data_IF_776408538185
#
_entry.id   IF_776408538185
#
_cell.length_a   1.000
_cell.length_b   1.000
_cell.length_c   1.000
_cell.angle_alpha   90.00
_cell.angle_beta   90.00
_cell.angle_gamma   90.00
#
_symmetry.space_group_name_H-M   'P 1'
#
loop_
_entity.id
_entity.type
_entity.pdbx_description
1 polymer ?
#
# COMPACT_ATOMS: atom_id res chain seq x y z
N UNK A 1 -27.86 10.36 -12.60
CA UNK A 1 -27.61 9.21 -12.25
C UNK A 1 -27.36 8.12 -13.14
N UNK A 2 -26.07 7.89 -12.90
CA UNK A 2 -25.59 6.82 -13.67
C UNK A 2 -25.18 5.70 -13.02
N UNK A 3 -25.10 4.19 -13.14
CA UNK A 3 -24.96 3.00 -12.64
C UNK A 3 -23.72 2.38 -12.97
N UNK A 4 -22.59 2.86 -12.70
CA UNK A 4 -21.09 2.54 -13.38
C UNK A 4 -20.25 1.51 -12.89
N UNK A 5 -20.76 0.75 -11.89
CA UNK A 5 -20.58 -0.64 -11.38
C UNK A 5 -21.52 -1.32 -10.78
N UNK A 6 -21.01 -2.98 -11.35
CA UNK A 6 -22.42 -3.77 -10.68
C UNK A 6 -21.50 -4.58 -9.91
N UNK A 7 -21.75 -5.27 -8.46
CA UNK A 7 -20.95 -6.12 -7.72
C UNK A 7 -21.95 -7.43 -7.09
N UNK A 8 -21.95 -8.63 -7.05
CA UNK A 8 -22.45 -9.08 -6.05
C UNK A 8 -21.79 -10.14 -4.50
N UNK A 9 -21.97 -9.72 -3.27
CA UNK A 9 -21.55 -9.93 -2.61
C UNK A 9 -22.52 -10.75 -1.51
N UNK A 10 -22.38 -12.17 -1.14
CA UNK A 10 -23.06 -12.90 -0.47
C UNK A 10 -24.96 -12.89 -0.39
N UNK A 11 -25.07 -12.63 -2.06
CA UNK A 11 -26.24 -12.64 -2.14
C UNK A 11 -27.25 -11.18 -2.47
N UNK A 12 -26.16 -10.33 -2.19
CA UNK A 12 -26.76 -8.82 -2.24
C UNK A 12 -26.08 -8.08 -3.47
N UNK A 13 -26.51 -7.88 -4.26
CA UNK A 13 -26.13 -6.78 -5.52
C UNK A 13 -25.83 -5.32 -5.03
N UNK A 14 -24.71 -4.57 -5.13
CA UNK A 14 -24.15 -3.64 -4.90
C UNK A 14 -24.06 -2.88 -6.31
N UNK A 15 -24.69 -1.82 -6.12
CA UNK A 15 -24.78 -0.95 -7.34
C UNK A 15 -23.09 0.74 -6.81
N UNK A 16 -22.70 0.71 -7.49
CA UNK A 16 -21.96 2.08 -7.46
C UNK A 16 -22.48 2.75 -8.45
N UNK A 17 -23.34 3.94 -7.75
CA UNK A 17 -23.84 5.04 -9.16
C UNK A 17 -23.26 6.11 -8.70
N UNK A 18 -23.10 7.14 -9.83
CA UNK A 18 -22.44 8.74 -10.09
C UNK A 18 -24.11 9.42 -10.00
N UNK A 19 -23.80 10.69 -9.21
CA UNK A 19 -24.68 11.28 -9.67
C UNK A 19 -24.29 12.71 -10.91
N UNK A 20 -24.96 13.46 -10.91
CA UNK A 20 -24.69 14.63 -11.72
C UNK A 20 -23.60 15.79 -12.15
N UNK A 21 -23.45 15.54 -10.32
CA UNK A 21 -22.41 16.20 -9.96
C UNK A 21 -21.26 15.63 -9.80
N UNK A 22 -20.90 14.18 -10.26
CA UNK A 22 -20.19 13.18 -10.48
C UNK A 22 -19.66 12.37 -8.76
N UNK A 23 -20.70 12.92 -8.24
CA UNK A 23 -20.20 12.28 -6.53
C UNK A 23 -20.66 10.50 -6.32
N UNK A 24 -20.13 9.71 -6.38
CA UNK A 24 -20.74 8.40 -5.78
C UNK A 24 -21.16 8.14 -5.09
N UNK A 25 -22.25 7.43 -4.94
CA UNK A 25 -22.75 6.74 -4.07
C UNK A 25 -23.53 5.23 -3.69
N UNK A 26 -23.55 4.02 -3.13
CA UNK A 26 -24.07 3.37 -3.16
C UNK A 26 -25.35 2.36 -2.93
N UNK A 27 -25.90 2.10 -3.93
CA UNK A 27 -27.53 1.02 -3.40
C UNK A 27 -27.21 -0.66 -3.24
N UNK A 28 -27.36 -1.13 -1.95
CA UNK A 28 -28.10 -2.28 -2.06
C UNK A 28 -29.42 -3.00 -2.27
N UNK A 29 -28.80 -4.21 -3.16
CA UNK A 29 -30.44 -4.76 -3.66
C UNK A 29 -30.39 -6.36 -3.35
N UNK A 30 -31.14 -6.45 -3.00
CA UNK A 30 -31.69 -8.10 -2.96
C UNK A 30 -32.69 -8.55 -3.46
N UNK A 31 -33.00 -9.54 -4.21
CA UNK A 31 -34.08 -10.40 -4.97
C UNK A 31 -35.05 -9.41 -6.24
N UNK A 32 -33.87 -7.90 -6.04
CA UNK A 32 -34.73 -6.59 -6.80
C UNK A 32 -35.22 -5.91 -5.74
N UNK A 33 -35.16 -5.83 -4.31
CA UNK A 33 -35.41 -4.94 -3.28
C UNK A 33 -34.43 -4.09 -2.84
N UNK A 34 -34.73 -2.78 -2.55
CA UNK A 34 -33.77 -1.90 -2.18
C UNK A 34 -33.77 -1.81 -0.78
N UNK A 35 -32.41 -2.15 0.14
CA UNK A 35 -32.32 -2.58 1.39
C UNK A 35 -31.77 -1.35 1.75
N UNK A 36 -31.74 -1.04 2.79
CA UNK A 36 -31.77 -0.11 3.89
C UNK A 36 -30.16 0.25 4.25
N UNK A 37 -29.65 1.84 4.67
CA UNK A 37 -28.41 2.02 4.25
C UNK A 37 -28.18 2.78 5.24
N UNK A 38 -27.50 2.57 6.46
CA UNK A 38 -27.30 3.78 7.16
C UNK A 38 -25.48 3.91 7.61
N UNK A 39 -24.99 4.66 8.18
CA UNK A 39 -23.40 5.38 8.14
C UNK A 39 -23.44 4.43 9.38
N UNK A 40 -22.18 4.28 9.92
CA UNK A 40 -21.86 4.10 11.07
C UNK A 40 -20.89 4.67 11.70
N UNK A 41 -20.90 5.38 13.11
CA UNK A 41 -19.20 5.74 13.34
C UNK A 41 -19.44 5.78 14.80
N UNK A 42 -18.04 5.66 15.22
CA UNK A 42 -17.73 5.37 16.53
C UNK A 42 -15.96 4.64 16.35
N UNK A 43 -15.85 4.34 17.63
CA UNK A 43 -14.18 4.24 17.64
C UNK A 43 -14.09 2.83 16.95
N UNK A 44 -14.76 1.52 16.96
CA UNK A 44 -14.37 0.55 16.59
C UNK A 44 -14.62 0.43 15.18
N UNK A 45 -15.86 1.67 14.47
CA UNK A 45 -15.74 2.02 13.07
C UNK A 45 -14.36 2.47 12.38
N UNK A 46 -13.82 3.80 13.00
CA UNK A 46 -12.44 4.21 12.84
C UNK A 46 -11.41 3.07 12.95
N UNK A 47 -11.36 2.05 13.69
CA UNK A 47 -10.57 0.99 13.16
C UNK A 47 -10.84 0.09 12.29
N UNK A 48 -11.86 -0.08 11.76
CA UNK A 48 -12.36 -0.77 11.07
C UNK A 48 -11.64 -0.18 9.42
N UNK A 49 -12.11 1.32 9.56
CA UNK A 49 -11.56 2.15 8.37
C UNK A 49 -9.68 1.84 8.44
N UNK A 50 -9.62 2.15 9.65
CA UNK A 50 -7.71 1.73 9.58
C UNK A 50 -7.59 0.45 8.68
N UNK A 51 -8.12 -0.50 9.21
CA UNK A 51 -7.71 -2.09 8.59
C UNK A 51 -7.96 -2.03 6.95
N UNK A 52 -9.54 -1.13 6.52
CA UNK A 52 -9.12 -1.14 5.34
C UNK A 52 -8.54 -0.37 4.28
N UNK A 53 -7.85 0.81 5.06
CA UNK A 53 -7.06 1.47 3.93
C UNK A 53 -5.21 0.75 4.52
N UNK A 54 -5.48 0.52 5.29
CA UNK A 54 -4.00 -1.33 5.53
C UNK A 54 -4.11 -2.42 4.31
N UNK A 55 -5.39 -2.63 4.43
CA UNK A 55 -5.37 -3.68 3.06
C UNK A 55 -5.56 -2.98 2.15
N UNK A 56 -5.78 -1.93 1.62
CA UNK A 56 -5.77 -1.42 0.26
C UNK A 56 -4.27 -0.96 0.03
N UNK A 57 -3.60 -0.31 1.03
CA UNK A 57 -2.02 -0.45 0.68
C UNK A 57 -1.40 -1.41 0.47
N UNK A 58 -1.60 -2.34 1.22
CA UNK A 58 -0.98 -3.76 1.01
C UNK A 58 -1.32 -4.28 -0.19
N UNK A 59 -2.75 -4.67 -1.17
CA UNK A 59 -2.92 -4.81 -2.12
C UNK A 59 -2.15 -4.18 -3.14
N UNK A 60 -1.58 -2.96 -3.14
CA UNK A 60 -0.82 -2.00 -4.15
C UNK A 60 0.33 -2.40 -4.04
N UNK A 61 0.75 -2.58 -2.85
CA UNK A 61 2.21 -2.97 -2.92
C UNK A 61 2.66 -4.25 -3.66
N UNK A 62 1.68 -5.47 -3.43
CA UNK A 62 1.27 -6.89 -4.20
C UNK A 62 1.37 -7.13 -5.98
N UNK A 63 0.13 -5.60 -6.18
CA UNK A 63 0.15 -5.37 -7.30
C UNK A 63 1.06 -5.11 -8.52
N UNK A 64 1.91 -3.98 -7.10
CA UNK A 64 3.23 -3.42 -7.95
C UNK A 64 4.51 -3.89 -8.24
N UNK A 65 4.73 -4.86 -7.31
CA UNK A 65 5.31 -6.40 -6.87
C UNK A 65 5.46 -6.95 -8.12
N UNK A 66 4.56 -7.36 -8.50
CA UNK A 66 4.12 -8.08 -9.86
C UNK A 66 4.31 -7.44 -11.07
N UNK A 67 4.42 -5.83 -11.15
CA UNK A 67 4.55 -5.13 -12.51
C UNK A 67 5.95 -5.02 -12.17
N UNK A 68 6.53 -4.91 -11.81
CA UNK A 68 8.10 -4.62 -11.28
C UNK A 68 8.90 -5.97 -11.83
N UNK A 69 8.47 -7.35 -11.23
CA UNK A 69 8.99 -8.54 -11.51
C UNK A 69 8.45 -8.57 -13.51
N UNK A 70 7.32 -8.40 -13.68
CA UNK A 70 7.39 -8.53 -15.30
C UNK A 70 8.46 -7.51 -15.85
N UNK A 71 8.24 -6.19 -15.48
CA UNK A 71 9.00 -5.30 -15.94
C UNK A 71 11.03 -5.99 -16.20
N UNK A 72 11.20 -6.30 -14.55
CA UNK A 72 12.61 -7.08 -14.70
C UNK A 72 12.74 -8.29 -15.59
N UNK A 73 11.48 -8.95 -15.37
CA UNK A 73 11.87 -10.48 -16.45
C UNK A 73 11.75 -9.87 -18.38
N UNK A 74 11.34 -8.99 -18.55
CA UNK A 74 11.52 -8.14 -19.77
C UNK A 74 13.30 -7.51 -20.30
N UNK A 75 13.52 -6.80 -19.58
CA UNK A 75 14.54 -5.88 -19.25
C UNK A 75 16.37 -6.53 -18.32
N UNK A 76 16.07 -7.50 -17.96
CA UNK A 76 17.19 -8.35 -17.06
C UNK A 76 17.70 -6.95 -16.31
N UNK A 77 17.24 -6.04 -15.25
CA UNK A 77 17.30 -5.05 -14.48
C UNK A 77 18.28 -5.35 -13.22
N UNK A 78 18.42 -6.98 -12.70
CA UNK A 78 19.16 -7.58 -12.10
C UNK A 78 20.60 -7.64 -12.52
N UNK A 79 20.62 -7.87 -13.67
CA UNK A 79 22.02 -7.79 -14.17
C UNK A 79 22.49 -6.80 -14.46
N UNK A 80 21.65 -5.90 -15.56
CA UNK A 80 21.39 -4.80 -15.79
C UNK A 80 21.35 -3.80 -14.73
N UNK A 81 22.43 -3.14 -13.96
CA UNK A 81 22.55 -2.33 -12.56
C UNK A 81 21.93 -0.96 -13.13
N UNK A 82 22.35 -0.53 -14.08
CA UNK A 82 22.53 0.47 -14.74
C UNK A 82 22.11 0.87 -16.02
N UNK A 83 20.94 1.06 -16.00
CA UNK A 83 20.24 0.97 -17.75
C UNK A 83 19.90 2.71 -17.64
N UNK A 84 20.27 3.12 -18.74
CA UNK A 84 20.25 4.05 -19.92
C UNK A 84 18.97 5.28 -18.92
N UNK A 85 19.47 6.44 -18.38
CA UNK A 85 18.03 7.32 -18.45
C UNK A 85 17.18 7.55 -19.23
N UNK A 86 17.62 7.21 -20.56
CA UNK A 86 16.61 7.51 -21.86
C UNK A 86 15.17 5.93 -21.45
N UNK A 87 16.05 5.29 -21.09
CA UNK A 87 15.01 3.72 -20.50
C UNK A 87 13.69 3.65 -19.64
N UNK A 88 12.49 4.51 -20.53
CA UNK A 88 11.17 4.41 -19.75
C UNK A 88 10.43 3.57 -18.58
N UNK A 89 10.91 2.31 -19.00
CA UNK A 89 10.51 1.07 -18.39
C UNK A 89 11.64 1.06 -17.04
N UNK A 90 13.00 0.93 -17.16
CA UNK A 90 13.54 1.49 -15.93
C UNK A 90 13.33 2.76 -14.98
N UNK A 91 12.92 3.93 -15.82
CA UNK A 91 11.76 4.94 -15.09
C UNK A 91 10.54 4.85 -14.34
N UNK A 92 9.59 4.07 -14.70
CA UNK A 92 8.65 3.34 -13.94
C UNK A 92 8.99 1.88 -13.27
N UNK A 93 10.08 1.50 -13.15
CA UNK A 93 10.60 0.33 -12.43
C UNK A 93 11.25 1.27 -11.32
N UNK A 94 11.90 2.20 -11.56
CA UNK A 94 12.49 3.34 -9.76
C UNK A 94 11.40 3.57 -9.81
N UNK A 95 10.15 4.51 -10.50
CA UNK A 95 9.07 5.34 -9.74
C UNK A 95 8.13 4.04 -8.73
N UNK A 96 8.02 2.90 -9.55
CA UNK A 96 7.01 2.00 -8.37
C UNK A 96 7.86 1.55 -7.12
N UNK A 97 9.38 1.11 -7.24
CA UNK A 97 9.72 0.87 -6.22
C UNK A 97 9.82 2.05 -5.07
N UNK A 98 9.91 3.07 -5.07
CA UNK A 98 9.79 4.24 -4.45
C UNK A 98 8.22 4.32 -3.75
N UNK A 99 7.21 3.78 -4.82
CA UNK A 99 5.80 3.92 -4.40
C UNK A 99 5.96 3.13 -3.34
N UNK A 100 6.25 1.59 -3.62
CA UNK A 100 5.90 0.27 -2.84
C UNK A 100 6.46 0.53 -1.46
N UNK A 101 8.23 1.55 -1.29
CA UNK A 101 9.00 1.68 -0.27
C UNK A 101 7.93 2.58 1.25
N UNK A 102 7.42 3.98 0.20
CA UNK A 102 6.58 4.95 0.91
C UNK A 102 5.10 4.17 0.95
N UNK A 103 4.52 3.27 0.45
CA UNK A 103 3.16 2.75 0.85
C UNK A 103 3.53 1.79 2.21
N UNK A 104 5.10 0.79 2.00
CA UNK A 104 5.56 -0.14 2.77
C UNK A 104 5.28 0.74 4.60
N UNK A 105 6.52 1.90 4.34
CA UNK A 105 6.47 2.65 5.70
C UNK A 105 5.33 3.65 6.42
N UNK A 106 4.43 3.56 5.24
CA UNK A 106 3.19 3.99 5.88
C UNK A 106 2.14 3.19 6.46
N UNK A 107 2.49 1.65 6.41
CA UNK A 107 1.44 0.28 7.38
C UNK A 107 2.75 0.10 8.72
N UNK A 108 3.89 0.88 8.99
CA UNK A 108 4.39 1.15 9.88
C UNK A 108 4.16 2.24 10.85
N UNK A 109 4.39 3.51 9.76
CA UNK A 109 4.43 4.87 10.60
C UNK A 109 2.94 5.06 11.25
N UNK A 110 3.06 5.86 12.20
CA UNK A 110 1.37 6.15 13.05
C UNK A 110 1.13 7.43 11.89
N UNK A 111 0.28 7.44 11.47
CA UNK A 111 -0.61 8.65 10.81
C UNK A 111 -1.92 8.90 12.34
N UNK A 112 -2.09 10.39 12.29
CA UNK A 112 -2.71 11.55 13.07
C UNK A 112 -3.90 10.56 13.13
N UNK A 113 -4.70 10.02 12.29
CA UNK A 113 -5.90 9.78 11.97
C UNK A 113 -6.42 8.70 11.68
N UNK A 114 -5.15 7.81 11.53
CA UNK A 114 -5.12 5.95 11.53
C UNK A 114 -5.25 5.37 13.31
N UNK A 115 -6.43 4.95 13.31
CA UNK A 115 -6.68 3.85 14.96
C UNK A 115 -5.47 2.79 14.99
N UNK A 116 -5.17 2.72 13.94
CA UNK A 116 -4.29 1.28 14.26
C UNK A 116 -3.32 1.16 13.12
N UNK A 117 -1.64 1.19 13.63
CA UNK A 117 -0.45 1.14 12.87
C UNK A 117 -0.33 -0.62 12.92
N UNK A 118 0.82 -1.24 11.87
CA UNK A 118 1.87 -2.34 12.59
C UNK A 118 2.41 -2.41 13.34
N UNK A 119 3.22 -2.75 14.06
CA UNK A 119 4.16 -3.10 14.98
C UNK A 119 5.29 -3.87 14.15
N UNK A 120 6.43 -3.64 14.44
CA UNK A 120 7.15 -4.97 13.96
C UNK A 120 6.93 -6.55 14.35
N UNK A 121 6.09 -6.32 15.32
CA UNK A 121 5.54 -7.84 15.96
C UNK A 121 4.94 -8.89 15.20
N UNK A 122 3.88 -7.97 14.40
CA UNK A 122 3.11 -8.33 13.09
C UNK A 122 3.96 -9.09 12.27
N UNK A 123 5.30 -8.92 11.96
CA UNK A 123 6.31 -9.09 10.88
C UNK A 123 6.58 -10.92 11.12
N UNK A 124 6.39 -11.83 10.33
CA UNK A 124 7.12 -13.06 11.23
C UNK A 124 8.53 -12.67 10.94
N UNK A 125 9.15 -13.43 12.14
CA UNK A 125 10.18 -13.67 12.76
C UNK A 125 11.30 -13.50 11.69
N UNK A 126 11.39 -14.61 10.89
CA UNK A 126 12.28 -14.95 10.00
C UNK A 126 12.51 -13.62 8.99
N UNK A 127 11.55 -12.98 8.91
CA UNK A 127 11.37 -11.52 7.94
C UNK A 127 11.51 -10.19 8.61
N UNK A 128 12.04 -10.32 10.05
CA UNK A 128 12.04 -8.83 10.70
C UNK A 128 13.47 -8.29 10.50
N UNK A 129 14.42 -8.72 10.32
CA UNK A 129 15.54 -8.25 9.32
C UNK A 129 15.26 -7.06 8.48
N UNK A 130 14.89 -8.44 7.39
CA UNK A 130 14.25 -7.44 5.84
C UNK A 130 13.49 -6.60 6.31
N UNK A 131 12.37 -6.83 6.98
CA UNK A 131 11.45 -5.38 8.00
C UNK A 131 12.23 -4.45 8.13
N UNK A 132 13.86 -4.31 8.98
CA UNK A 132 14.13 -3.21 9.22
C UNK A 132 15.07 -2.67 7.69
N UNK A 133 15.64 -3.70 7.25
CA UNK A 133 15.95 -3.53 5.73
C UNK A 133 15.52 -2.27 5.17
N UNK A 134 13.97 -2.40 4.44
CA UNK A 134 12.84 -1.74 4.03
C UNK A 134 12.73 -0.63 4.64
N UNK A 135 12.43 -0.71 5.78
CA UNK A 135 12.21 0.89 7.30
C UNK A 135 13.14 1.85 6.78
N UNK A 136 14.71 0.89 6.72
CA UNK A 136 15.76 1.82 6.36
C UNK A 136 15.96 2.56 5.08
N UNK A 137 15.46 1.91 4.00
CA UNK A 137 15.92 2.46 2.80
C UNK A 137 14.30 3.22 2.96
N UNK A 138 13.51 3.20 3.02
CA UNK A 138 12.17 4.29 3.14
C UNK A 138 12.94 5.33 4.40
N UNK A 139 13.84 5.56 4.84
CA UNK A 139 14.42 6.31 5.53
C UNK A 139 15.33 7.47 4.77
N UNK A 140 15.95 6.61 4.34
CA UNK A 140 17.69 6.54 3.65
C UNK A 140 17.74 6.90 2.20
N UNK A 141 16.35 6.50 1.65
CA UNK A 141 16.86 6.41 0.10
C UNK A 141 15.52 7.52 -0.79
N UNK A 142 14.23 7.13 0.41
CA UNK A 142 12.76 7.63 -0.19
C UNK A 142 12.24 9.01 0.57
N UNK A 143 13.40 9.75 1.44
CA UNK A 143 13.12 10.50 2.67
C UNK A 143 14.19 11.37 2.75
N UNK A 144 15.57 10.90 3.15
CA UNK A 144 16.67 11.94 2.86
C UNK A 144 17.75 11.02 2.07
N UNK A 145 18.63 12.37 1.95
CA UNK A 145 19.93 11.89 0.66
C UNK A 145 21.30 11.99 1.71
N UNK A 146 21.34 11.17 1.78
CA UNK A 146 23.09 11.16 2.76
C UNK A 146 23.79 9.68 3.18
N UNK A 147 22.71 8.47 3.22
CA UNK A 147 23.49 7.42 4.07
C UNK A 147 23.02 5.98 3.27
N UNK A 148 22.75 6.36 2.57
CA UNK A 148 22.61 5.42 0.95
C UNK A 148 23.74 5.43 0.05
N UNK A 149 24.76 4.16 0.06
CA UNK A 149 26.11 4.12 -0.74
C UNK A 149 25.81 4.01 -2.04
N UNK A 150 24.57 3.58 -2.69
CA UNK A 150 23.57 3.10 -3.58
C UNK A 150 23.98 4.59 -4.78
N UNK A 151 23.69 5.69 -3.99
CA UNK A 151 23.28 6.47 -5.44
C UNK A 151 24.72 7.56 -4.90
N UNK A 152 25.88 7.19 -5.91
CA UNK A 152 26.61 8.00 -6.08
C UNK A 152 27.23 9.17 -6.82
N UNK A 153 27.54 10.23 -6.99
CA UNK A 153 27.70 10.93 -7.95
C UNK A 153 29.26 11.76 -7.91
N UNK A 154 30.20 11.55 -9.27
CA UNK A 154 31.41 11.88 -8.95
C UNK A 154 31.82 12.98 -10.18
N UNK A 155 32.69 13.49 -9.71
CA UNK A 155 32.82 14.88 -10.96
C UNK A 155 34.62 13.46 -10.94
N UNK A 156 34.35 13.45 -12.70
CA UNK A 156 36.05 12.71 -13.09
C UNK A 156 36.71 13.76 -13.83
N UNK A 157 38.01 14.08 -14.03
CA UNK A 157 38.38 14.67 -14.85
C UNK A 157 39.64 13.54 -15.49
N UNK A 158 39.39 13.37 -16.66
CA UNK A 158 39.89 12.29 -17.31
C UNK A 158 40.91 13.11 -18.52
N UNK A 159 41.74 12.99 -17.79
CA UNK A 159 43.44 13.67 -18.73
C UNK A 159 43.83 12.15 -19.95
N UNK A 160 44.32 12.58 -20.92
CA UNK A 160 45.03 12.03 -21.84
C UNK A 160 45.86 12.19 -22.33
N UNK A 161 47.06 11.81 -20.63
CA UNK A 161 48.43 12.09 -21.01
C UNK A 161 49.28 11.31 -22.00
N UNK A 162 48.73 10.66 -22.75
CA UNK A 162 49.46 10.02 -23.88
C UNK A 162 50.05 10.45 -24.99
N UNK A 163 49.42 11.87 -25.22
CA UNK A 163 49.62 13.44 -26.16
C UNK A 163 50.72 14.15 -25.93
N UNK A 164 52.21 13.97 -25.95
CA UNK A 164 53.09 14.64 -25.46
C UNK A 164 52.64 15.97 -25.77
N UNK A 165 51.83 16.31 -26.42
CA UNK A 165 52.21 18.34 -26.92
C UNK A 165 51.10 19.04 -26.71
N UNK A 166 49.66 18.44 -26.11
CA UNK A 166 48.47 19.13 -25.94
C UNK A 166 47.57 18.29 -24.77
N UNK A 167 47.88 18.75 -23.83
CA UNK A 167 46.61 17.84 -22.71
C UNK A 167 45.26 18.47 -22.86
N UNK A 168 44.06 17.65 -23.10
CA UNK A 168 42.81 18.02 -23.44
C UNK A 168 42.04 17.33 -22.56
N UNK A 169 42.46 18.44 -21.51
CA UNK A 169 41.27 17.59 -20.04
C UNK A 169 40.01 17.56 -20.33
N UNK A 170 38.74 16.82 -19.97
CA UNK A 170 37.72 16.53 -20.24
C UNK A 170 37.28 16.40 -18.60
N UNK A 171 35.96 16.66 -18.22
CA UNK A 171 35.37 17.00 -17.07
C UNK A 171 34.05 15.76 -16.71
N UNK A 172 33.93 14.83 -16.37
CA UNK A 172 32.55 13.93 -16.85
C UNK A 172 31.86 13.93 -15.63
N UNK A 173 30.48 13.89 -15.48
CA UNK A 173 29.77 13.14 -14.10
C UNK A 173 29.49 11.61 -14.47
N UNK A 174 29.80 11.16 -13.21
CA UNK A 174 29.83 9.65 -13.43
C UNK A 174 28.64 9.76 -12.37
N UNK A 175 27.49 9.18 -12.77
CA UNK A 175 26.23 9.04 -11.79
C UNK A 175 25.92 7.54 -11.48
N UNK A 176 26.51 7.35 -10.20
CA UNK A 176 25.96 6.01 -10.29
C UNK A 176 24.21 5.57 -9.16
N UNK A 177 23.51 5.23 -9.94
CA UNK A 177 22.29 4.62 -9.10
C UNK A 177 21.97 3.61 -9.55
N UNK A 178 22.12 2.68 -8.20
CA UNK A 178 21.78 1.02 -8.63
C UNK A 178 20.14 1.64 -8.12
N UNK A 179 19.45 0.55 -9.32
CA UNK A 179 18.21 1.28 -9.20
C UNK A 179 17.06 -0.39 -8.34
N UNK A 180 17.59 -1.04 -7.56
CA UNK A 180 17.09 -2.09 -6.16
C UNK A 180 18.45 -2.60 -5.55
N UNK A 181 17.24 -2.96 -4.62
CA UNK A 181 18.32 -4.35 -3.75
C UNK A 181 17.78 -5.60 -4.30
N UNK A 182 19.02 -6.27 -4.24
CA UNK A 182 19.05 -7.75 -4.99
C UNK A 182 17.73 -8.41 -4.52
N UNK A 183 16.65 -8.55 -3.48
CA UNK A 183 16.17 -8.98 -2.53
C UNK A 183 14.34 -8.40 -2.19
N UNK A 184 14.25 -7.61 -3.52
CA UNK A 184 13.17 -7.29 -3.47
C UNK A 184 12.39 -7.85 -4.95
N UNK A 185 12.80 -8.46 -5.84
CA UNK A 185 12.71 -9.12 -7.09
C UNK A 185 12.46 -10.74 -6.89
N UNK A 186 11.68 -11.05 -7.01
CA UNK A 186 11.71 -12.49 -7.36
C UNK A 186 12.28 -13.38 -8.25
N UNK A 187 13.02 -14.44 -8.10
CA UNK A 187 13.81 -15.03 -8.10
C UNK A 187 13.40 -16.50 -7.96
N UNK A 188 12.31 -16.51 -8.49
CA UNK A 188 11.39 -18.28 -8.74
C UNK A 188 10.55 -18.76 -7.44
N UNK A 189 10.95 -18.18 -6.58
CA UNK A 189 10.24 -18.57 -5.42
C UNK A 189 9.05 -17.54 -4.14
N UNK A 190 8.85 -16.48 -5.42
CA UNK A 190 8.36 -15.56 -4.34
C UNK A 190 9.02 -14.32 -3.61
N UNK A 191 8.71 -13.39 -3.27
CA UNK A 191 9.61 -12.60 -2.64
C UNK A 191 9.43 -12.45 -1.11
N UNK A 192 10.19 -12.10 -0.94
CA UNK A 192 10.15 -12.02 1.10
C UNK A 192 9.11 -10.80 1.70
N UNK A 193 9.15 -9.60 0.42
CA UNK A 193 8.19 -8.48 1.04
C UNK A 193 6.55 -8.66 0.93
N UNK A 194 6.34 -10.06 -0.51
CA UNK A 194 5.20 -10.56 -0.35
C UNK A 194 4.70 -11.37 0.47
N UNK A 195 5.70 -12.14 0.75
CA UNK A 195 4.99 -12.85 2.23
C UNK A 195 4.79 -12.03 3.37
N UNK A 196 5.73 -11.04 3.69
CA UNK A 196 5.12 -9.89 4.72
C UNK A 196 3.59 -9.47 4.29
N UNK A 197 3.58 -9.13 3.52
CA UNK A 197 2.02 -8.66 2.92
C UNK A 197 1.37 -9.65 3.11
N UNK A 198 1.39 -10.68 2.74
CA UNK A 198 0.65 -11.94 2.69
C UNK A 198 0.09 -12.09 4.17
N UNK A 199 1.36 -11.93 5.08
CA UNK A 199 0.99 -12.62 6.25
C UNK A 199 0.48 -11.36 7.37
N UNK A 200 0.78 -9.90 7.02
CA UNK A 200 -0.06 -8.40 7.20
C UNK A 200 -1.32 -8.26 6.96
N UNK A 201 -1.77 -9.18 5.72
CA UNK A 201 -3.17 -8.98 5.31
C UNK A 201 -3.82 -9.94 6.17
N UNK A 202 -3.77 -11.15 6.77
CA UNK A 202 -4.19 -12.37 7.50
C UNK A 202 -4.21 -11.46 9.01
N UNK A 203 -3.38 -11.06 10.31
CA UNK A 203 -3.39 -9.77 10.72
C UNK A 203 -4.72 -9.24 11.01
N UNK A 204 -4.48 -8.48 9.44
CA UNK A 204 -5.65 -7.43 9.26
C UNK A 204 -6.85 -8.16 9.49
N UNK A 205 -7.46 -9.11 8.62
CA UNK A 205 -8.60 -10.22 8.29
C UNK A 205 -8.79 -10.61 9.68
N UNK A 206 -7.91 -11.00 10.15
CA UNK A 206 -8.44 -11.95 11.72
C UNK A 206 -8.66 -10.50 12.52
N UNK A 207 -8.16 -9.44 12.91
CA UNK A 207 -8.60 -8.35 13.63
C UNK A 207 -9.74 -7.85 12.91
N UNK A 208 -10.09 -7.61 11.62
CA UNK A 208 -11.40 -7.11 10.82
C UNK A 208 -12.29 -7.91 11.27
N UNK A 209 -12.64 -9.12 11.12
CA UNK A 209 -13.58 -10.35 11.91
C UNK A 209 -13.60 -10.31 13.21
N UNK A 210 -12.93 -9.92 14.41
CA UNK A 210 -13.09 -10.12 15.77
C UNK A 210 -13.84 -8.49 15.85
N UNK A 211 -13.32 -7.25 15.38
CA UNK A 211 -14.51 -5.98 15.42
C UNK A 211 -15.88 -6.18 14.54
N UNK A 212 -15.65 -6.94 13.51
CA UNK A 212 -16.99 -7.60 12.86
C UNK A 212 -18.40 -8.17 14.11
N UNK A 213 -17.63 -9.43 14.11
CA UNK A 213 -18.58 -9.89 15.11
C UNK A 213 -18.73 -9.12 16.56
N UNK A 214 -17.77 -8.61 17.23
CA UNK A 214 -18.26 -7.24 17.92
C UNK A 214 -18.96 -6.69 18.30
N UNK A 215 -19.13 -5.69 17.13
CA UNK A 215 -20.61 -4.89 16.24
C UNK A 215 -21.85 -5.84 16.19
N UNK A 216 -21.42 -7.03 16.00
CA UNK A 216 -22.92 -7.70 15.05
C UNK A 216 -23.48 -7.96 16.89
N UNK A 217 -22.80 -8.67 17.64
CA UNK A 217 -23.19 -9.06 19.15
C UNK A 217 -23.65 -7.91 19.74
N UNK A 218 -22.80 -6.99 20.12
CA UNK A 218 -22.96 -6.19 21.53
C UNK A 218 -23.61 -4.57 20.61
N UNK A 219 -24.02 -4.48 18.99
CA UNK A 219 -25.07 -3.54 18.98
C UNK A 219 -25.85 -3.97 17.90
N UNK A 220 -25.39 -4.74 17.18
CA UNK A 220 -26.59 -4.78 15.78
C UNK A 220 -28.10 -6.04 16.45
N UNK A 221 -27.61 -6.89 17.18
CA UNK A 221 -28.14 -7.93 17.73
C UNK A 221 -29.14 -7.71 18.55
N UNK A 222 -28.57 -6.44 19.94
CA UNK A 222 -28.62 -6.00 20.84
C UNK A 222 -30.39 -4.80 20.55
N UNK A 223 -30.41 -4.44 19.41
CA UNK A 223 -30.86 -3.34 19.56
C UNK A 223 -32.25 -3.95 18.53
N UNK A 224 -33.52 -3.30 18.88
CA UNK A 224 -34.97 -3.77 18.26
C UNK A 224 -35.27 -3.59 16.89
N UNK A 225 -35.83 -4.44 15.94
CA UNK A 225 -36.45 -3.64 15.19
C UNK A 225 -36.93 -2.48 14.48
N UNK A 226 -37.37 -1.91 15.56
CA UNK A 226 -38.19 -0.71 15.40
C UNK A 226 -37.34 0.70 15.39
N UNK A 227 -36.18 0.50 15.93
CA UNK A 227 -34.59 1.16 16.08
C UNK A 227 -34.40 1.40 14.12
N UNK A 228 -33.98 -0.18 13.65
CA UNK A 228 -33.45 -0.07 12.47
C UNK A 228 -34.52 0.92 11.41
N UNK A 229 -36.06 0.51 11.18
CA UNK A 229 -36.72 0.86 10.38
C UNK A 229 -36.72 2.58 10.65
N UNK A 230 -35.97 2.70 11.62
CA UNK A 230 -36.44 4.37 11.68
C UNK A 230 -34.50 5.03 11.35
N UNK A 231 -33.72 4.17 11.41
CA UNK A 231 -32.48 4.58 10.80
C UNK A 231 -31.65 4.79 9.16
N UNK A 232 -32.74 4.42 8.75
CA UNK A 232 -32.40 4.47 7.20
C UNK A 232 -31.66 5.82 6.68
N UNK A 233 -31.26 5.61 6.02
CA UNK A 233 -29.84 6.99 5.60
C UNK A 233 -29.01 7.67 6.48
N UNK A 234 -29.76 7.08 7.78
CA UNK A 234 -28.80 8.03 9.01
C UNK A 234 -27.24 7.54 8.80
N UNK A 235 -26.42 8.39 10.51
CA UNK A 235 -25.29 8.32 10.72
C UNK A 235 -25.37 7.92 12.25
N UNK A 236 -25.15 6.67 12.61
CA UNK A 236 -25.29 5.90 13.78
C UNK A 236 -24.08 5.77 14.87
N UNK A 237 -23.86 6.43 15.54
CA UNK A 237 -22.74 6.27 16.96
C UNK A 237 -22.92 4.95 17.56
N UNK A 238 -22.03 4.04 17.24
CA UNK A 238 -22.60 3.04 18.16
C UNK A 238 -21.48 2.83 19.49
N UNK A 239 -20.82 3.73 19.69
CA UNK A 239 -19.61 4.62 20.87
C UNK A 239 -20.93 3.79 22.36
N UNK A 240 -21.99 4.39 22.50
CA UNK A 240 -22.75 4.27 23.67
C UNK A 240 -23.36 2.98 23.81
N UNK A 241 -22.73 1.64 22.50
CA UNK A 241 -23.44 0.14 23.27
C UNK A 241 -21.73 -0.25 23.63
N UNK A 242 -20.63 -0.09 23.46
CA UNK A 242 -19.70 -0.78 23.85
C UNK A 242 -19.30 0.33 25.32
N UNK A 243 -19.26 -0.60 26.75
CA UNK A 243 -18.82 0.61 27.55
C UNK A 243 -17.12 1.23 27.66
N UNK A 244 -17.18 2.52 27.97
CA UNK A 244 -16.20 2.32 28.15
C UNK A 244 -15.52 2.08 29.37
N UNK A 245 -14.10 0.61 28.89
CA UNK A 245 -13.35 0.52 29.70
C UNK A 245 -12.39 1.59 30.16
#
# INVERSE_FOLDING_TARGET
MECVKIENYRGIEIRTVRDDNGQYSRLYREKGKLLQRLILEGFYIEQMKAFRSLDKDLRNILTWVGILNELNAKNDFLTNRYPGMDNRDAAVFKGLFFAILALYGRCFTGAQNRKFTFDKKHVPEKYRKYHDDLMHMRHNFAAHKGDFEAEDCQIALVLNIKKKVQISPQIFSELQQPYIDFNFLDKGDGTPLEDICTALKGVIAAKYEDLYDKIIDGFVLTVSPSFWKNADGKTVNIDPYFKKR
#
